data_IF_289118072746
#
_entry.id   IF_289118072746
#
_cell.length_a   1.000
_cell.length_b   1.000
_cell.length_c   1.000
_cell.angle_alpha   90.00
_cell.angle_beta   90.00
_cell.angle_gamma   90.00
#
_symmetry.space_group_name_H-M   'P 1'
#
loop_
_entity.id
_entity.type
_entity.pdbx_description
1 polymer ?
#
# COMPACT_ATOMS: atom_id res chain seq x y z
N UNK A 1 26.46 11.26 8.48
CA UNK A 1 26.00 11.28 7.25
C UNK A 1 24.60 10.13 7.92
N UNK A 2 23.57 10.13 8.40
CA UNK A 2 22.55 8.99 8.10
C UNK A 2 21.67 9.12 7.24
N UNK A 3 21.91 8.14 6.40
CA UNK A 3 20.27 8.04 5.79
C UNK A 3 19.33 7.81 6.41
N UNK A 4 18.44 9.21 6.31
CA UNK A 4 17.08 8.77 6.33
C UNK A 4 16.05 8.32 6.16
N UNK A 5 16.40 6.78 5.65
CA UNK A 5 15.13 5.85 5.00
C UNK A 5 13.92 6.52 5.24
N UNK A 6 13.17 6.93 4.23
CA UNK A 6 11.66 7.42 4.71
C UNK A 6 10.71 6.83 5.21
N UNK A 7 11.00 5.56 5.95
CA UNK A 7 9.92 4.77 5.94
C UNK A 7 9.86 4.44 7.31
N UNK A 8 9.80 5.71 8.31
CA UNK A 8 9.62 4.98 9.68
C UNK A 8 8.31 5.77 10.45
N UNK A 9 7.48 6.04 9.46
CA UNK A 9 6.59 6.88 9.93
C UNK A 9 4.91 5.89 9.80
N UNK A 10 5.20 4.41 9.06
CA UNK A 10 4.35 3.55 8.68
C UNK A 10 3.44 3.08 9.84
N UNK A 11 4.32 3.23 10.95
CA UNK A 11 4.24 2.02 12.65
C UNK A 11 3.19 2.67 13.11
N UNK A 12 1.56 3.05 13.04
CA UNK A 12 0.70 3.85 13.44
C UNK A 12 -0.78 2.91 12.91
N UNK A 13 -1.08 1.59 13.76
CA UNK A 13 -2.41 1.22 14.35
C UNK A 13 -2.92 0.47 12.57
N UNK A 14 -2.31 -0.29 12.45
CA UNK A 14 -3.93 -1.42 11.97
C UNK A 14 -4.42 -1.94 13.28
N UNK A 15 -5.83 -1.03 13.15
CA UNK A 15 -6.96 -2.14 13.37
C UNK A 15 -8.22 -2.51 12.03
N UNK A 16 -7.35 -3.74 12.43
CA UNK A 16 -8.52 -4.77 11.21
C UNK A 16 -9.99 -4.74 11.40
N UNK A 17 -10.51 -4.37 10.29
CA UNK A 17 -12.13 -4.12 9.73
C UNK A 17 -12.72 -5.98 9.86
N UNK A 18 -13.42 -6.32 10.71
CA UNK A 18 -13.78 -7.79 10.59
C UNK A 18 -14.24 -8.10 8.88
N UNK A 19 -13.09 -8.73 7.86
CA UNK A 19 -13.68 -9.38 6.65
C UNK A 19 -11.99 -9.86 6.45
N UNK A 20 -11.83 -11.18 5.49
CA UNK A 20 -10.55 -11.16 4.96
C UNK A 20 -10.11 -10.25 3.60
N UNK A 21 -10.75 -8.83 3.53
CA UNK A 21 -10.32 -7.94 2.74
C UNK A 21 -8.78 -7.97 3.15
N UNK A 22 -8.24 -8.07 1.95
CA UNK A 22 -6.66 -7.52 1.67
C UNK A 22 -6.50 -6.29 1.62
N UNK A 23 -5.95 -5.50 2.65
CA UNK A 23 -5.56 -4.22 3.19
C UNK A 23 -3.72 -4.02 3.00
N UNK A 24 -3.66 -2.58 2.16
CA UNK A 24 -2.28 -2.23 1.98
C UNK A 24 -2.62 -1.05 2.60
N UNK A 25 -1.78 -0.88 3.78
CA UNK A 25 -1.35 0.76 4.20
C UNK A 25 -0.17 1.54 3.15
N UNK A 26 -0.55 2.91 2.44
CA UNK A 26 0.46 3.62 1.19
C UNK A 26 0.26 4.43 1.60
N UNK A 27 1.47 5.31 1.05
CA UNK A 27 2.09 6.59 0.86
C UNK A 27 1.70 6.66 -0.42
N UNK A 28 0.83 7.39 -1.16
CA UNK A 28 0.13 8.12 -2.64
C UNK A 28 0.86 9.18 -2.70
N UNK A 29 1.96 9.87 -1.72
CA UNK A 29 2.64 10.33 -2.59
C UNK A 29 3.91 9.96 -3.00
N UNK A 30 4.26 8.82 -2.90
CA UNK A 30 5.70 8.33 -3.18
C UNK A 30 5.25 7.10 -4.48
N UNK A 31 3.84 7.53 -5.19
CA UNK A 31 3.79 6.86 -6.57
C UNK A 31 4.95 6.91 -7.90
N UNK A 32 5.15 5.99 -8.38
CA UNK A 32 6.23 6.15 -9.63
C UNK A 32 5.53 6.75 -10.23
N UNK A 33 6.52 7.13 -11.42
CA UNK A 33 6.12 7.83 -12.91
C UNK A 33 4.76 7.13 -13.70
N UNK A 34 5.01 5.88 -13.45
CA UNK A 34 3.92 5.03 -13.85
C UNK A 34 2.41 4.95 -13.24
N UNK A 35 2.12 5.40 -11.90
CA UNK A 35 1.12 5.95 -10.98
C UNK A 35 1.08 4.48 -10.43
N UNK A 36 2.11 4.04 -9.81
CA UNK A 36 2.14 2.58 -9.64
C UNK A 36 2.46 2.88 -7.85
N UNK A 37 2.07 2.72 -6.33
CA UNK A 37 2.62 3.27 -5.29
C UNK A 37 3.64 1.74 -4.58
N UNK A 38 5.00 2.17 -4.61
CA UNK A 38 5.67 1.04 -4.14
C UNK A 38 5.55 0.91 -2.62
N UNK A 39 4.56 -0.12 -2.12
CA UNK A 39 4.42 -0.76 -0.99
C UNK A 39 4.85 -1.62 -0.12
N UNK A 40 5.70 -1.61 1.27
CA UNK A 40 6.36 -2.79 1.81
C UNK A 40 5.80 -4.05 1.95
N UNK A 41 6.08 -4.91 1.59
CA UNK A 41 4.76 -6.52 1.73
C UNK A 41 4.59 -6.61 3.05
N UNK A 42 5.24 -6.11 4.54
CA UNK A 42 4.27 -6.16 5.88
C UNK A 42 3.24 -5.49 5.67
N UNK A 43 3.49 -4.18 5.38
CA UNK A 43 1.94 -3.34 5.29
C UNK A 43 0.71 -3.58 4.59
N UNK A 44 0.80 -5.08 3.86
CA UNK A 44 0.10 -5.72 3.21
C UNK A 44 -0.23 -6.93 3.47
N UNK A 45 -1.45 -7.07 3.88
CA UNK A 45 -2.66 -7.90 4.50
C UNK A 45 -1.65 -9.78 3.52
N UNK A 46 -1.45 -10.46 4.17
CA UNK A 46 -0.84 -12.08 3.53
C UNK A 46 -1.42 -11.85 2.63
N UNK A 47 -0.84 -12.73 1.57
CA UNK A 47 -1.28 -12.95 0.14
C UNK A 47 -1.29 -12.68 -0.81
N UNK A 48 -0.59 -11.06 -0.50
CA UNK A 48 -0.66 -10.09 -1.57
C UNK A 48 -0.01 -10.93 -3.04
N UNK A 49 -1.10 -11.17 -3.99
CA UNK A 49 -0.25 -11.63 -5.32
C UNK A 49 -0.92 -10.50 -6.76
N UNK A 50 -0.09 -10.66 -7.98
CA UNK A 50 -0.47 -9.31 -8.71
C UNK A 50 -1.68 -9.98 -9.20
N UNK A 51 -2.83 -9.03 -10.00
CA UNK A 51 -3.84 -9.28 -10.34
C UNK A 51 -5.02 -8.58 -9.13
N UNK A 52 -4.66 -9.04 -7.95
CA UNK A 52 -5.31 -9.05 -6.75
C UNK A 52 -6.09 -7.54 -6.48
N UNK A 53 -7.34 -7.25 -6.03
CA UNK A 53 -7.43 -6.15 -5.47
C UNK A 53 -7.37 -6.40 -4.06
N UNK A 54 -7.44 -4.67 -3.33
CA UNK A 54 -6.85 -4.56 -1.95
C UNK A 54 -7.27 -3.45 -1.64
N UNK A 55 -8.00 -3.16 -0.56
CA UNK A 55 -8.36 -1.65 0.22
C UNK A 55 -7.00 -1.26 0.77
N UNK A 56 -7.06 -0.22 -0.15
CA UNK A 56 -5.77 1.12 -0.10
C UNK A 56 -6.13 2.02 1.44
N UNK A 57 -5.59 1.98 2.26
CA UNK A 57 -5.47 3.32 3.22
C UNK A 57 -4.23 3.91 3.26
N UNK A 58 -3.91 5.53 3.28
CA UNK A 58 -3.45 6.47 3.41
C UNK A 58 -3.43 6.93 4.84
N UNK A 59 -2.96 6.73 5.50
CA UNK A 59 -3.07 7.28 6.96
C UNK A 59 -2.88 8.68 7.37
N UNK A 60 -2.19 9.31 6.74
CA UNK A 60 -1.63 10.98 7.13
C UNK A 60 -2.57 11.16 6.70
N UNK A 61 -3.46 11.47 5.87
CA UNK A 61 -4.38 12.39 4.90
C UNK A 61 -6.15 11.79 4.72
N UNK A 62 -6.15 10.48 6.11
CA UNK A 62 -7.42 10.10 6.28
C UNK A 62 -8.03 9.55 4.82
N UNK A 63 -7.14 8.80 4.04
CA UNK A 63 -7.82 8.14 2.68
C UNK A 63 -8.38 6.73 2.61
N UNK A 64 -9.03 6.85 1.98
CA UNK A 64 -9.13 5.20 1.62
C UNK A 64 -9.64 5.14 0.30
N UNK A 65 -9.35 3.78 -0.01
CA UNK A 65 -9.87 3.29 -1.91
C UNK A 65 -9.44 1.80 -1.99
N UNK A 66 -9.76 1.65 -3.45
CA UNK A 66 -9.44 0.74 -4.05
C UNK A 66 -8.32 0.78 -4.16
N UNK A 67 -7.21 -0.51 -4.84
CA UNK A 67 -5.98 -0.80 -5.67
C UNK A 67 -5.90 -1.76 -6.21
N UNK A 68 -5.29 -2.03 -6.98
CA UNK A 68 -4.60 -3.55 -7.54
C UNK A 68 -3.42 -3.54 -7.51
N UNK A 69 -3.36 -4.84 -6.84
CA UNK A 69 -1.89 -5.26 -7.25
C UNK A 69 -1.03 -5.79 -8.60
N UNK A 70 -0.31 -4.70 -8.91
CA UNK A 70 0.29 -4.58 -10.38
C UNK A 70 1.65 -5.73 -10.68
N UNK A 71 2.44 -5.54 -9.30
CA UNK A 71 3.19 -6.83 -9.65
C UNK A 71 3.67 -7.00 -8.18
N UNK A 72 4.46 -7.95 -7.28
CA UNK A 72 5.14 -8.39 -6.21
C UNK A 72 6.14 -8.39 -6.35
N UNK A 73 7.26 -7.89 -5.89
CA UNK A 73 9.01 -8.00 -6.08
C UNK A 73 9.08 -8.53 -4.89
N UNK A 74 9.70 -9.86 -5.08
CA UNK A 74 9.65 -11.09 -3.59
C UNK A 74 11.52 -10.56 -2.93
N UNK A 75 11.75 -9.81 -4.46
CA UNK A 75 13.40 -9.53 -4.01
C UNK A 75 13.84 -8.11 -3.42
N UNK A 76 12.96 -7.43 -3.89
CA UNK A 76 12.56 -6.38 -2.95
C UNK A 76 12.24 -5.85 -1.85
N UNK A 77 11.00 -7.16 -1.73
CA UNK A 77 10.07 -6.78 -0.79
C UNK A 77 8.96 -5.34 -0.73
N UNK A 78 8.52 -5.41 -2.02
CA UNK A 78 7.60 -4.57 -2.40
C UNK A 78 6.69 -5.22 -3.17
N UNK A 79 5.26 -4.20 -3.01
CA UNK A 79 4.19 -4.78 -3.98
C UNK A 79 4.08 -3.10 -4.34
N UNK A 80 3.29 -3.47 -5.60
CA UNK A 80 3.24 -2.16 -6.59
C UNK A 80 1.88 -2.09 -6.94
N UNK A 81 0.96 -0.98 -6.09
CA UNK A 81 -0.18 -0.78 -6.15
C UNK A 81 -0.59 0.18 -6.80
N UNK A 82 -1.71 0.20 -8.07
CA UNK A 82 -2.51 0.62 -9.07
C UNK A 82 -3.66 1.31 -8.18
N UNK A 83 -3.60 2.43 -7.72
CA UNK A 83 -4.72 3.00 -6.80
C UNK A 83 -5.73 3.26 -8.01
N UNK A 84 -7.22 3.22 -7.55
CA UNK A 84 -8.29 3.66 -8.50
C UNK A 84 -8.88 5.00 -7.77
N UNK A 85 -8.03 6.18 -8.67
CA UNK A 85 -8.82 7.44 -8.68
C UNK A 85 -10.16 7.63 -7.86
N UNK A 86 -11.11 6.70 -8.81
CA UNK A 86 -12.95 7.19 -9.09
C UNK A 86 -12.97 6.43 -7.27
N UNK A 87 -12.44 5.65 -6.76
CA UNK A 87 -12.79 4.74 -5.55
C UNK A 87 -12.59 6.02 -4.23
N UNK A 88 -11.28 6.62 -4.17
CA UNK A 88 -10.75 7.77 -3.08
C UNK A 88 -12.43 8.43 -2.10
N UNK A 89 -12.08 8.23 -1.10
CA UNK A 89 -13.19 9.02 -0.28
C UNK A 89 -12.52 9.66 1.21
#
# INVERSE_FOLDING_TARGET
MGRMTMYDHIRGALRVSAGPELQAQIDLNARTPDGLTPVPTELVTSGAEAGMVVRVLEPEDDIAGIGRIECADRDAELVYIRVDWGSIR
#
